data_IF_559781885518
#
_entry.id   IF_559781885518
#
_cell.length_a   1.000
_cell.length_b   1.000
_cell.length_c   1.000
_cell.angle_alpha   90.00
_cell.angle_beta   90.00
_cell.angle_gamma   90.00
#
_symmetry.space_group_name_H-M   'P 1'
#
loop_
_entity.id
_entity.type
_entity.pdbx_description
1 polymer ?
#
# COMPACT_ATOMS: atom_id res chain seq x y z
N UNK A 1 -22.51 -67.88 -33.19
CA UNK A 1 -21.61 -68.26 -32.39
C UNK A 1 -21.28 -67.32 -30.63
N UNK A 2 -21.70 -68.01 -29.70
CA UNK A 2 -21.38 -67.08 -28.40
C UNK A 2 -19.95 -67.34 -28.43
N UNK A 3 -19.79 -66.18 -28.01
CA UNK A 3 -18.21 -65.56 -27.06
C UNK A 3 -18.39 -64.55 -26.17
N UNK A 4 -18.96 -64.07 -25.12
CA UNK A 4 -18.88 -65.23 -23.46
C UNK A 4 -17.63 -64.42 -22.59
N UNK A 5 -17.94 -63.04 -21.90
CA UNK A 5 -17.13 -62.60 -21.15
C UNK A 5 -17.99 -61.88 -19.63
N UNK A 6 -18.21 -62.61 -18.93
CA UNK A 6 -18.84 -61.67 -17.76
C UNK A 6 -17.22 -61.68 -16.81
N UNK A 7 -17.74 -60.47 -16.22
CA UNK A 7 -16.99 -59.60 -15.12
C UNK A 7 -18.13 -58.65 -13.98
N UNK A 8 -18.15 -59.55 -13.19
CA UNK A 8 -18.94 -58.68 -12.06
C UNK A 8 -18.52 -58.11 -10.79
N UNK A 9 -18.24 -57.09 -10.61
CA UNK A 9 -18.10 -56.82 -9.25
C UNK A 9 -17.71 -55.30 -9.02
N UNK A 10 -18.87 -54.49 -8.50
CA UNK A 10 -18.67 -54.13 -7.04
C UNK A 10 -17.68 -53.08 -6.59
N UNK A 11 -17.67 -51.68 -6.73
CA UNK A 11 -17.67 -50.94 -5.88
C UNK A 11 -18.24 -49.70 -6.21
N UNK A 12 -19.42 -48.71 -5.73
CA UNK A 12 -19.79 -47.81 -4.99
C UNK A 12 -19.25 -46.99 -3.77
N UNK A 13 -18.86 -46.19 -3.77
CA UNK A 13 -18.49 -45.25 -2.55
C UNK A 13 -16.79 -44.63 -2.60
N UNK A 14 -16.08 -44.78 -3.49
CA UNK A 14 -15.02 -43.66 -3.61
C UNK A 14 -15.51 -42.15 -4.46
N UNK A 15 -15.99 -41.56 -4.31
CA UNK A 15 -16.67 -40.31 -4.68
C UNK A 15 -17.25 -39.45 -4.06
N UNK A 16 -17.04 -39.67 -2.95
CA UNK A 16 -17.67 -38.65 -1.72
C UNK A 16 -16.58 -37.92 -0.51
N UNK A 17 -15.50 -38.08 -0.52
CA UNK A 17 -14.68 -37.31 0.00
C UNK A 17 -14.09 -36.13 -0.17
N UNK A 18 -14.45 -35.75 -1.08
CA UNK A 18 -13.69 -34.46 -1.37
C UNK A 18 -14.93 -33.05 -1.12
N UNK A 19 -15.57 -32.87 0.05
CA UNK A 19 -15.87 -31.16 -0.09
C UNK A 19 -15.24 -31.05 1.79
N UNK A 20 -14.08 -30.69 2.04
CA UNK A 20 -14.00 -30.36 3.29
C UNK A 20 -12.52 -29.56 3.19
N UNK A 21 -11.86 -28.90 2.39
CA UNK A 21 -10.59 -28.37 2.20
C UNK A 21 -10.94 -27.20 1.24
N UNK A 22 -11.99 -26.39 1.66
CA UNK A 22 -12.08 -25.07 1.71
C UNK A 22 -12.14 -24.19 3.08
N UNK A 23 -11.16 -25.01 3.95
CA UNK A 23 -10.55 -24.13 4.83
C UNK A 23 -10.66 -22.82 4.70
N UNK A 24 -11.47 -22.05 5.28
CA UNK A 24 -11.76 -20.53 5.25
C UNK A 24 -10.11 -19.50 4.72
N UNK A 25 -9.80 -19.51 3.59
CA UNK A 25 -8.84 -18.50 3.29
C UNK A 25 -9.56 -17.43 3.93
N UNK A 26 -9.80 -16.66 4.91
CA UNK A 26 -10.00 -15.88 5.34
C UNK A 26 -8.53 -14.91 4.85
N UNK A 27 -9.20 -14.76 3.89
CA UNK A 27 -8.04 -13.46 2.88
C UNK A 27 -8.60 -12.12 3.67
N UNK A 28 -8.06 -11.93 4.19
CA UNK A 28 -8.31 -10.94 4.75
C UNK A 28 -8.15 -9.52 3.57
N UNK A 29 -9.22 -9.18 3.13
CA UNK A 29 -9.44 -8.57 2.17
C UNK A 29 -9.40 -6.98 2.97
N UNK A 30 -8.21 -6.43 3.26
CA UNK A 30 -7.71 -5.01 3.85
C UNK A 30 -8.37 -4.54 2.99
N UNK A 31 -9.72 -3.85 3.83
CA UNK A 31 -10.48 -2.06 2.92
C UNK A 31 -8.86 -1.85 2.51
N UNK A 32 -8.78 -1.63 1.29
CA UNK A 32 -7.62 -0.35 0.85
C UNK A 32 -8.02 0.83 1.64
N UNK A 33 -6.73 0.91 2.42
CA UNK A 33 -6.86 2.43 3.32
C UNK A 33 -6.99 1.69 4.84
N UNK A 34 -7.86 0.89 5.37
CA UNK A 34 -8.48 0.47 7.07
C UNK A 34 -7.49 -0.43 7.47
N UNK A 35 -7.67 -0.61 8.85
CA UNK A 35 -7.02 -1.37 9.90
C UNK A 35 -8.00 -1.62 10.82
N UNK A 36 -8.48 -2.39 11.34
CA UNK A 36 -9.43 -2.69 12.18
C UNK A 36 -8.56 -3.88 13.25
N UNK A 37 -8.41 -3.92 14.34
CA UNK A 37 -8.10 -4.76 15.66
C UNK A 37 -8.94 -4.81 17.04
N UNK A 38 -9.02 -5.80 17.63
CA UNK A 38 -9.53 -5.30 18.80
C UNK A 38 -8.11 -5.58 20.11
N UNK A 39 -8.42 -4.86 20.84
CA UNK A 39 -8.00 -4.71 22.03
C UNK A 39 -8.50 -4.43 23.53
N UNK A 40 -7.97 -5.02 24.27
CA UNK A 40 -8.70 -5.15 26.12
C UNK A 40 -10.28 -4.81 25.80
N UNK A 41 -10.87 -5.88 24.72
CA UNK A 41 -12.46 -5.63 24.33
C UNK A 41 -13.00 -4.67 24.20
N UNK A 42 -12.11 -3.74 23.38
CA UNK A 42 -12.26 -2.46 22.27
C UNK A 42 -12.14 -3.01 21.04
N UNK A 43 -13.09 -2.72 20.46
CA UNK A 43 -12.71 -2.32 18.52
C UNK A 43 -12.28 -1.39 18.60
N UNK A 44 -11.22 -0.88 17.42
CA UNK A 44 -10.28 -0.22 16.92
C UNK A 44 -10.54 -0.21 15.63
N UNK A 45 -10.70 1.42 14.72
CA UNK A 45 -11.18 0.96 13.40
C UNK A 45 -10.44 2.46 12.51
N UNK A 46 -9.13 1.88 12.23
CA UNK A 46 -8.84 3.18 11.48
C UNK A 46 -9.04 3.28 10.06
N UNK A 47 -9.53 4.67 9.09
CA UNK A 47 -9.93 4.45 7.99
C UNK A 47 -9.27 5.74 7.64
N UNK A 48 -8.23 5.98 6.48
CA UNK A 48 -7.44 7.01 5.56
C UNK A 48 -8.11 7.27 4.86
N UNK A 49 -9.49 6.89 4.28
CA UNK A 49 -10.11 7.67 2.81
C UNK A 49 -11.58 8.07 3.67
N UNK A 50 -12.05 7.38 5.19
CA UNK A 50 -13.32 7.95 5.51
C UNK A 50 -13.39 10.07 5.55
N UNK A 51 -14.34 10.87 5.41
CA UNK A 51 -14.39 11.76 5.14
C UNK A 51 -14.35 12.13 6.29
N UNK A 52 -13.51 13.72 6.77
CA UNK A 52 -13.33 14.22 8.00
C UNK A 52 -13.57 15.93 7.56
N UNK A 53 -13.45 16.60 8.54
CA UNK A 53 -13.98 18.23 8.06
C UNK A 53 -13.34 18.30 7.70
N UNK A 54 -13.80 19.23 6.39
CA UNK A 54 -13.35 20.04 5.51
C UNK A 54 -12.21 19.48 4.46
N UNK A 55 -12.23 17.87 4.52
CA UNK A 55 -11.07 16.72 3.62
C UNK A 55 -12.21 15.51 3.14
N UNK A 56 -13.09 15.72 2.25
CA UNK A 56 -14.55 15.18 1.98
C UNK A 56 -14.04 13.73 1.37
N UNK A 57 -12.16 13.72 1.15
CA UNK A 57 -11.58 12.12 0.82
C UNK A 57 -10.76 11.46 1.62
N UNK A 58 -10.74 11.79 3.15
CA UNK A 58 -10.18 12.08 3.99
C UNK A 58 -8.23 12.23 4.11
N UNK A 59 -7.08 11.26 4.34
CA UNK A 59 -5.73 11.45 3.67
C UNK A 59 -5.85 11.41 2.10
N UNK A 60 -6.77 11.39 0.93
CA UNK A 60 -6.62 11.08 0.04
C UNK A 60 -5.91 12.47 -0.39
N UNK A 61 -4.97 12.82 -1.68
CA UNK A 61 -4.64 14.13 -2.22
C UNK A 61 -5.91 14.04 -3.00
N UNK A 62 -6.56 15.44 -3.57
CA UNK A 62 -7.36 15.83 -4.20
C UNK A 62 -6.90 16.33 -5.60
N UNK A 63 -5.89 15.95 -5.54
CA UNK A 63 -4.33 16.79 -7.05
C UNK A 63 -4.03 15.17 -7.09
N UNK A 64 -4.35 14.23 -6.55
CA UNK A 64 -3.97 12.78 -6.84
C UNK A 64 -2.62 12.54 -6.45
N UNK A 65 -2.03 12.95 -5.91
CA UNK A 65 -0.53 12.76 -5.36
C UNK A 65 -0.16 14.22 -4.08
N UNK A 66 0.37 13.59 -3.48
CA UNK A 66 1.34 14.68 -2.41
C UNK A 66 2.77 14.18 -3.18
N UNK A 67 3.20 15.34 -3.10
CA UNK A 67 4.72 15.82 -3.28
C UNK A 67 5.35 16.73 -2.67
N UNK A 68 6.86 15.95 -1.72
CA UNK A 68 7.69 16.77 -0.61
C UNK A 68 9.22 16.82 -1.27
N UNK A 69 9.74 18.36 -1.53
CA UNK A 69 10.91 18.28 -1.99
C UNK A 69 12.12 18.39 -0.94
N UNK A 70 13.06 17.98 -0.91
CA UNK A 70 14.17 18.05 0.10
C UNK A 70 15.74 17.81 -0.35
N UNK A 71 16.01 18.95 -0.09
CA UNK A 71 17.77 18.63 -0.42
C UNK A 71 18.01 17.97 -2.08
N UNK A 72 17.63 18.24 -2.91
CA UNK A 72 17.42 17.60 -4.18
C UNK A 72 16.73 16.32 -4.28
N UNK A 73 16.31 15.65 -3.60
CA UNK A 73 15.37 14.75 -3.38
C UNK A 73 13.92 15.03 -3.56
N UNK A 74 13.20 14.21 -4.23
CA UNK A 74 11.41 15.04 -4.97
C UNK A 74 10.73 13.66 -4.00
N UNK A 75 9.89 13.16 -3.47
CA UNK A 75 9.31 12.13 -3.33
C UNK A 75 7.71 12.75 -3.73
N UNK A 76 7.07 12.00 -4.71
CA UNK A 76 5.74 11.64 -5.03
C UNK A 76 5.10 10.43 -4.47
N UNK A 77 3.60 11.06 -3.42
CA UNK A 77 3.08 9.45 -3.34
C UNK A 77 1.54 9.45 -3.20
N UNK A 78 0.62 8.65 -3.15
CA UNK A 78 -0.61 8.36 -3.17
C UNK A 78 -0.82 7.38 -2.41
N UNK A 79 -1.69 7.45 -1.00
CA UNK A 79 -1.44 6.10 0.04
C UNK A 79 -2.87 5.94 -0.65
N UNK A 80 -3.25 4.50 -0.89
CA UNK A 80 -3.60 3.49 -0.99
C UNK A 80 -4.45 3.51 -2.50
N UNK A 81 -4.21 4.61 -3.40
CA UNK A 81 -4.39 4.60 -4.73
C UNK A 81 -3.15 4.74 -5.26
N UNK A 82 -3.40 4.47 -6.58
CA UNK A 82 -1.92 4.85 -7.44
C UNK A 82 -2.04 6.51 -7.75
N UNK A 83 -0.87 7.09 -8.22
CA UNK A 83 -0.44 8.11 -8.05
C UNK A 83 -1.40 8.73 -9.84
N UNK A 84 -1.85 9.70 -9.51
CA UNK A 84 -2.48 10.10 -11.36
C UNK A 84 -1.98 11.40 -11.11
N UNK A 85 -1.34 12.14 -12.53
CA UNK A 85 -0.71 13.17 -12.94
C UNK A 85 -1.52 13.79 -13.86
N UNK A 86 -2.34 15.01 -13.60
CA UNK A 86 -3.26 15.59 -14.45
C UNK A 86 -2.08 16.82 -14.78
N UNK A 87 -1.39 17.34 -14.18
CA UNK A 87 -0.30 18.32 -14.43
C UNK A 87 0.69 17.98 -13.80
N UNK A 88 2.18 18.38 -14.76
CA UNK A 88 3.39 18.53 -14.11
C UNK A 88 3.96 16.63 -13.28
N UNK A 89 3.87 15.71 -14.35
CA UNK A 89 4.29 14.31 -13.97
C UNK A 89 5.96 14.80 -13.58
N UNK A 90 6.00 13.64 -13.07
CA UNK A 90 7.83 13.56 -12.97
C UNK A 90 8.24 13.33 -14.02
N UNK A 91 9.36 14.10 -14.09
CA UNK A 91 10.48 14.36 -15.01
C UNK A 91 11.95 13.69 -14.91
N UNK A 92 11.90 12.62 -14.57
CA UNK A 92 12.86 11.89 -14.04
C UNK A 92 12.93 10.49 -14.67
N UNK A 93 14.44 9.65 -15.49
CA UNK A 93 15.05 8.64 -15.72
C UNK A 93 14.99 7.35 -14.66
N UNK A 94 14.70 6.34 -15.34
CA UNK A 94 14.58 4.80 -14.79
C UNK A 94 13.41 4.85 -14.64
N UNK A 95 12.16 5.20 -14.88
CA UNK A 95 10.42 4.86 -14.60
C UNK A 95 9.85 3.85 -14.99
N UNK A 96 10.64 2.59 -14.90
CA UNK A 96 10.06 1.34 -15.81
C UNK A 96 8.87 0.73 -15.12
N UNK A 97 9.22 0.48 -13.72
CA UNK A 97 8.30 0.01 -12.83
C UNK A 97 7.30 0.80 -12.08
N UNK A 98 7.12 1.96 -12.87
CA UNK A 98 6.29 3.05 -12.50
C UNK A 98 5.58 3.02 -13.60
N UNK A 99 4.78 2.89 -14.46
CA UNK A 99 4.31 3.75 -15.79
C UNK A 99 5.00 4.06 -16.99
N UNK A 100 6.31 3.41 -17.23
CA UNK A 100 7.21 3.88 -18.06
C UNK A 100 7.87 5.07 -18.33
N UNK A 101 8.48 5.16 -19.10
CA UNK A 101 8.88 6.36 -20.09
C UNK A 101 7.87 7.47 -20.62
N UNK A 102 6.54 6.59 -20.56
CA UNK A 102 5.53 7.83 -21.11
C UNK A 102 4.64 8.12 -20.65
N UNK A 103 4.52 7.64 -19.00
CA UNK A 103 3.21 8.06 -18.09
C UNK A 103 4.17 7.66 -16.54
N UNK A 104 5.35 8.03 -16.48
CA UNK A 104 6.21 7.86 -15.04
C UNK A 104 5.71 8.30 -13.99
N UNK A 105 5.83 7.45 -12.41
CA UNK A 105 4.49 8.12 -11.82
C UNK A 105 3.23 7.59 -11.40
N UNK A 106 2.65 7.12 -13.05
CA UNK A 106 0.82 6.57 -12.78
C UNK A 106 0.80 5.11 -12.42
N UNK A 107 2.12 4.21 -12.28
CA UNK A 107 2.02 2.68 -12.41
C UNK A 107 1.91 2.79 -11.16
N UNK A 108 2.56 3.35 -9.65
CA UNK A 108 2.47 3.00 -8.80
C UNK A 108 1.86 4.44 -7.61
N UNK A 109 2.24 3.97 -6.09
CA UNK A 109 1.39 4.87 -5.31
C UNK A 109 2.88 5.10 -4.64
N UNK A 110 4.15 5.29 -5.09
CA UNK A 110 5.25 5.96 -4.07
C UNK A 110 6.35 6.02 -5.18
N UNK A 111 7.15 7.02 -5.52
CA UNK A 111 7.87 7.81 -6.27
C UNK A 111 9.03 8.34 -5.74
N UNK A 112 10.28 7.73 -5.90
CA UNK A 112 11.24 9.23 -5.27
C UNK A 112 12.24 9.35 -6.60
N UNK A 113 12.64 10.57 -6.86
CA UNK A 113 13.62 11.16 -7.56
C UNK A 113 14.66 11.75 -7.29
N UNK A 114 15.86 11.09 -7.14
CA UNK A 114 17.39 11.28 -6.41
C UNK A 114 18.09 12.39 -7.19
N UNK A 115 18.72 13.24 -7.28
CA UNK A 115 20.08 14.03 -8.21
C UNK A 115 21.39 12.49 -8.18
N UNK A 116 21.52 11.95 -8.95
CA UNK A 116 22.77 11.23 -9.06
C UNK A 116 23.26 11.56 -10.95
N UNK A 117 24.38 12.04 -10.70
CA UNK A 117 25.26 12.45 -11.86
C UNK A 117 24.62 13.32 -12.65
N UNK A 118 24.31 14.49 -11.73
CA UNK A 118 23.82 15.46 -11.97
C UNK A 118 21.81 15.44 -12.86
N UNK A 119 21.62 14.40 -12.41
CA UNK A 119 20.41 13.84 -13.41
C UNK A 119 19.13 13.45 -12.43
N UNK A 120 17.56 13.78 -12.66
CA UNK A 120 16.85 13.41 -11.57
C UNK A 120 16.71 11.73 -12.08
N UNK A 121 16.83 10.87 -10.97
CA UNK A 121 17.40 9.59 -11.22
C UNK A 121 16.02 8.78 -10.47
N UNK A 122 14.32 8.07 -11.23
CA UNK A 122 13.51 7.90 -10.24
C UNK A 122 13.97 6.27 -10.01
N UNK A 123 13.53 6.08 -8.41
CA UNK A 123 13.34 4.63 -7.90
C UNK A 123 11.83 4.15 -7.21
N UNK A 124 11.03 3.46 -8.18
CA UNK A 124 9.51 3.03 -7.20
C UNK A 124 9.92 2.58 -5.61
N UNK A 125 8.96 2.87 -4.91
CA UNK A 125 9.12 2.93 -3.27
C UNK A 125 7.94 1.61 -3.02
N UNK A 126 6.68 1.66 -3.97
CA UNK A 126 6.20 0.66 -3.61
C UNK A 126 4.43 1.02 -4.24
N UNK A 127 3.39 0.18 -4.70
CA UNK A 127 2.39 0.15 -5.00
C UNK A 127 1.05 -0.07 -4.13
N UNK A 128 -0.05 0.45 -4.10
CA UNK A 128 -1.18 0.29 -3.43
C UNK A 128 -1.70 -0.97 -3.00
N UNK A 129 -1.40 -2.02 -3.87
CA UNK A 129 -1.21 -3.52 -3.14
C UNK A 129 -0.46 -3.88 -2.64
N UNK A 130 1.37 -3.12 -2.28
CA UNK A 130 1.98 -3.90 -1.50
C UNK A 130 1.78 -2.57 -0.30
N UNK A 131 0.78 -1.96 0.26
CA UNK A 131 0.64 -1.33 1.28
C UNK A 131 0.58 -2.20 2.88
N UNK A 132 1.30 -2.07 3.65
CA UNK A 132 0.93 -2.71 4.99
C UNK A 132 0.52 -1.89 6.35
N UNK A 133 -0.24 -1.86 6.98
CA UNK A 133 -1.07 -0.85 7.87
C UNK A 133 -0.26 -1.48 9.54
N UNK A 134 0.46 -0.95 10.31
CA UNK A 134 1.05 -0.97 11.75
C UNK A 134 0.22 0.26 12.59
N UNK A 135 0.15 -0.36 13.69
CA UNK A 135 0.19 0.88 14.68
C UNK A 135 1.03 1.31 15.17
N UNK A 136 1.20 2.76 15.41
CA UNK A 136 2.96 3.45 15.21
C UNK A 136 2.91 3.02 17.24
N UNK A 137 1.75 2.68 18.09
CA UNK A 137 2.30 2.28 18.91
C UNK A 137 1.17 1.14 20.02
N UNK A 138 1.98 0.26 19.77
CA UNK A 138 1.03 -1.27 19.91
C UNK A 138 0.32 -1.26 21.31
N UNK A 139 0.78 -0.48 22.27
CA UNK A 139 0.47 -0.39 23.61
C UNK A 139 -0.60 0.98 23.57
N UNK A 140 -0.80 1.79 23.20
CA UNK A 140 -1.66 2.73 22.72
C UNK A 140 -1.65 3.22 21.35
N UNK A 141 -3.16 2.40 20.93
CA UNK A 141 -3.80 2.54 19.82
C UNK A 141 -3.88 4.42 19.05
N UNK A 142 -4.36 5.01 20.11
CA UNK A 142 -5.05 6.43 20.07
C UNK A 142 -3.32 7.31 19.42
N UNK A 143 -2.47 6.48 19.58
CA UNK A 143 -1.24 7.99 18.30
C UNK A 143 -1.77 7.51 16.76
N UNK A 144 -2.26 6.36 16.71
CA UNK A 144 -2.14 6.38 15.05
C UNK A 144 -1.68 5.20 14.35
N UNK A 145 -1.41 5.39 13.09
CA UNK A 145 -1.17 4.10 12.01
C UNK A 145 0.31 4.60 11.49
N UNK A 146 0.99 3.66 11.02
CA UNK A 146 1.81 3.75 10.05
C UNK A 146 1.41 3.07 8.68
N UNK A 147 1.57 3.23 7.78
CA UNK A 147 1.21 3.17 6.46
C UNK A 147 2.37 2.47 5.66
N UNK A 148 2.89 1.77 5.30
CA UNK A 148 4.66 1.55 4.87
C UNK A 148 3.47 0.43 2.95
N UNK A 149 4.59 1.54 2.33
CA UNK A 149 4.59 0.90 0.95
C UNK A 149 5.65 0.65 0.73
N UNK A 150 6.09 -0.92 0.06
CA UNK A 150 7.52 -1.44 -0.56
C UNK A 150 7.15 -1.80 -2.00
N UNK A 151 8.51 -1.60 -2.63
CA UNK A 151 8.76 -2.33 -3.56
C UNK A 151 9.90 -3.54 -3.69
N UNK A 152 9.49 -4.42 -4.07
CA UNK A 152 11.03 -5.58 -4.15
C UNK A 152 11.65 -5.43 -5.53
N UNK A 153 12.05 -4.29 -6.13
CA UNK A 153 12.75 -4.01 -7.03
C UNK A 153 13.48 -5.07 -7.05
N UNK A 154 14.78 -4.99 -8.57
CA UNK A 154 15.73 -5.86 -9.18
C UNK A 154 17.01 -5.47 -8.81
N UNK A 155 16.97 -4.44 -7.84
CA UNK A 155 18.22 -3.52 -7.72
C UNK A 155 18.36 -3.44 -6.78
N UNK A 156 17.22 -3.19 -5.78
CA UNK A 156 16.98 -2.86 -4.37
C UNK A 156 15.88 -2.94 -3.89
N UNK A 157 15.49 -3.78 -2.77
CA UNK A 157 14.09 -3.41 -1.97
C UNK A 157 13.81 -1.70 -1.50
N UNK A 158 13.03 -1.31 -1.73
CA UNK A 158 12.83 0.10 -1.40
C UNK A 158 11.47 0.71 -1.06
N UNK A 159 11.18 1.41 -0.02
CA UNK A 159 10.14 1.35 0.83
C UNK A 159 9.44 3.17 1.30
N UNK A 160 8.36 3.39 1.79
CA UNK A 160 7.87 4.74 2.08
C UNK A 160 7.13 4.24 2.87
N UNK A 161 7.68 4.60 4.48
CA UNK A 161 6.68 4.67 5.32
C UNK A 161 5.93 6.02 6.06
N UNK A 162 4.93 6.19 6.21
CA UNK A 162 4.13 7.38 6.44
C UNK A 162 3.58 6.91 7.68
N UNK A 163 4.20 7.65 8.84
CA UNK A 163 3.13 7.62 10.34
C UNK A 163 1.63 8.86 9.97
N UNK A 164 0.89 8.24 10.53
CA UNK A 164 0.08 8.64 10.23
C UNK A 164 -0.79 9.20 11.79
N UNK A 165 -0.27 10.12 12.39
CA UNK A 165 -0.49 10.81 13.99
C UNK A 165 -2.02 11.31 13.79
N UNK A 166 -2.75 10.38 15.08
CA UNK A 166 -4.04 11.09 15.38
C UNK A 166 -3.79 12.68 15.74
N UNK A 167 -4.17 13.21 15.08
CA UNK A 167 -4.51 15.05 15.77
C UNK A 167 -6.05 15.44 15.87
N UNK A 168 -6.73 15.72 16.99
CA UNK A 168 -7.80 16.04 16.96
C UNK A 168 -7.93 17.31 16.35
N UNK A 169 -7.26 18.53 15.84
CA UNK A 169 -6.80 19.91 15.52
C UNK A 169 -7.18 19.88 13.80
N UNK A 170 -7.64 18.98 13.16
CA UNK A 170 -7.62 18.99 11.63
C UNK A 170 -6.54 17.87 11.40
N UNK A 171 -6.24 18.34 10.17
CA UNK A 171 -5.36 17.79 9.00
C UNK A 171 -4.25 18.73 9.30
N UNK A 172 -2.72 18.25 9.46
CA UNK A 172 -1.67 19.14 8.42
C UNK A 172 -0.99 17.92 8.16
N UNK A 173 -0.84 18.45 6.57
CA UNK A 173 0.34 17.55 5.37
C UNK A 173 1.52 17.16 6.03
N UNK A 174 1.90 16.42 5.33
CA UNK A 174 3.09 15.83 5.35
C UNK A 174 4.20 16.51 5.74
N UNK A 175 5.17 16.46 6.72
CA UNK A 175 6.05 17.56 7.75
C UNK A 175 7.59 17.13 7.53
N UNK A 176 7.78 15.70 7.53
CA UNK A 176 9.06 15.72 7.42
C UNK A 176 9.44 14.49 6.78
N UNK A 177 10.20 14.79 5.53
CA UNK A 177 11.41 13.55 5.36
C UNK A 177 12.26 13.16 5.40
N UNK A 178 12.80 11.91 6.00
CA UNK A 178 13.58 11.40 6.10
C UNK A 178 13.91 10.06 5.42
N UNK A 179 15.34 10.08 5.45
CA UNK A 179 16.41 9.20 4.52
C UNK A 179 16.33 7.95 5.67
N UNK A 180 15.95 7.03 6.15
CA UNK A 180 16.22 5.95 7.19
C UNK A 180 16.98 4.70 7.14
N UNK A 181 17.31 4.44 5.33
CA UNK A 181 17.91 3.51 5.14
C UNK A 181 18.92 3.78 4.08
N UNK A 182 18.87 3.10 3.07
CA UNK A 182 19.45 3.51 1.41
C UNK A 182 19.03 4.03 0.66
N UNK A 183 17.14 3.13 0.49
CA UNK A 183 16.31 3.58 0.09
C UNK A 183 14.90 3.67 0.65
N UNK A 184 14.96 3.67 1.92
CA UNK A 184 13.86 3.39 2.94
C UNK A 184 13.52 5.17 3.53
N UNK A 185 12.39 5.48 2.71
CA UNK A 185 11.59 7.25 3.55
C UNK A 185 10.88 6.66 4.43
N UNK A 186 11.14 7.74 5.61
CA UNK A 186 10.16 7.85 6.35
C UNK A 186 9.57 9.10 6.68
N UNK A 187 8.32 9.69 6.88
CA UNK A 187 7.42 10.68 7.02
C UNK A 187 6.40 10.73 7.50
N UNK A 188 5.99 11.37 8.55
CA UNK A 188 5.20 11.99 9.61
C UNK A 188 4.33 13.08 8.92
N UNK A 189 2.83 12.40 9.11
CA UNK A 189 1.51 13.42 9.05
C UNK A 189 0.59 13.32 9.81
N UNK A 190 0.33 14.88 10.53
CA UNK A 190 -0.57 14.48 11.30
C UNK A 190 -1.99 14.74 10.74
N UNK A 191 -3.08 13.92 11.14
CA UNK A 191 -4.05 13.52 10.61
C UNK A 191 -5.57 13.39 11.91
N UNK A 192 -6.66 13.56 11.56
CA UNK A 192 -7.68 12.98 12.18
C UNK A 192 -8.07 11.68 11.85
N UNK A 193 -8.05 11.03 12.66
CA UNK A 193 -8.52 9.38 11.44
C UNK A 193 -9.83 9.02 12.46
#
# INVERSE_FOLDING_TARGET
MTIGGSFPNRHPLILLLLPLIFATIVTSVYGTCQLSFEQGNKLYNYSLTNPIRNFPHGILSEDGFYKVAVNGTVLWFQLCDAMIFNHDPPTCVECGDCGGISRCGMGCSALVANIIGGYPVCTTLGYSSSTSFELIDKTDPLKGITAKLSNRGSKSNCSLAVSVVCDTNGVQGPQTLELVGTCDYALVWTATL
#
